data_IF_455082602901
#
_entry.id   IF_455082602901
#
_cell.length_a   1.000
_cell.length_b   1.000
_cell.length_c   1.000
_cell.angle_alpha   90.00
_cell.angle_beta   90.00
_cell.angle_gamma   90.00
#
_symmetry.space_group_name_H-M   'P 1'
#
loop_
_entity.id
_entity.type
_entity.pdbx_description
1 polymer ?
#
# COMPACT_ATOMS: atom_id res chain seq x y z
N UNK A 1 5.56 -16.82 -32.24
CA UNK A 1 7.27 -17.14 -31.38
C UNK A 1 6.62 -17.44 -29.72
N UNK A 2 7.69 -17.94 -29.00
CA UNK A 2 7.49 -18.31 -27.97
C UNK A 2 7.27 -17.10 -27.00
N UNK A 3 6.70 -16.86 -25.90
CA UNK A 3 6.49 -15.56 -25.46
C UNK A 3 7.45 -15.63 -23.67
N UNK A 4 7.80 -15.02 -23.22
CA UNK A 4 8.59 -14.93 -21.78
C UNK A 4 7.73 -14.43 -20.92
N UNK A 5 6.75 -15.23 -19.93
CA UNK A 5 5.66 -14.44 -19.22
C UNK A 5 6.56 -14.23 -17.62
N UNK A 6 5.82 -13.46 -17.01
CA UNK A 6 6.29 -13.22 -15.59
C UNK A 6 4.84 -14.38 -15.12
N UNK A 7 4.21 -14.48 -15.62
CA UNK A 7 2.56 -15.36 -14.97
C UNK A 7 2.32 -16.80 -14.56
N UNK A 8 1.96 -16.99 -13.65
CA UNK A 8 2.30 -18.20 -13.33
C UNK A 8 0.92 -19.23 -13.97
N UNK A 9 1.20 -20.84 -13.71
CA UNK A 9 0.05 -21.54 -14.53
C UNK A 9 -1.71 -21.04 -14.27
N UNK A 10 -1.46 -21.20 -12.45
CA UNK A 10 -2.57 -20.30 -11.73
C UNK A 10 -3.53 -19.10 -12.61
N UNK A 11 -2.50 -18.54 -12.60
CA UNK A 11 -2.96 -17.01 -13.30
C UNK A 11 -2.72 -17.10 -14.67
N UNK A 12 -2.47 -17.77 -15.39
CA UNK A 12 -3.00 -18.09 -17.16
C UNK A 12 -4.22 -18.63 -17.12
N UNK A 13 -4.39 -19.48 -15.83
CA UNK A 13 -6.07 -20.22 -15.97
C UNK A 13 -6.78 -19.15 -15.78
N UNK A 14 -6.77 -18.39 -14.53
CA UNK A 14 -7.96 -17.78 -14.35
C UNK A 14 -8.02 -16.02 -15.56
N UNK A 15 -6.85 -16.31 -16.24
CA UNK A 15 -6.96 -15.27 -17.54
C UNK A 15 -7.84 -15.57 -18.39
N UNK A 16 -7.69 -17.15 -18.88
CA UNK A 16 -8.72 -17.94 -19.64
C UNK A 16 -10.43 -17.51 -19.48
N UNK A 17 -10.04 -18.03 -17.77
CA UNK A 17 -11.62 -17.60 -17.47
C UNK A 17 -12.33 -16.07 -17.73
N UNK A 18 -11.76 -15.02 -17.81
CA UNK A 18 -12.04 -14.07 -18.42
C UNK A 18 -11.74 -13.18 -19.66
N UNK A 19 -11.26 -14.62 -20.84
CA UNK A 19 -11.21 -13.98 -21.85
C UNK A 19 -9.66 -13.82 -22.33
N UNK A 20 -8.70 -13.58 -21.44
CA UNK A 20 -7.22 -13.40 -21.86
C UNK A 20 -6.35 -14.19 -22.15
N UNK A 21 -5.54 -14.03 -22.97
CA UNK A 21 -4.40 -15.00 -22.67
C UNK A 21 -2.92 -14.20 -22.51
N UNK A 22 -1.95 -14.88 -22.19
CA UNK A 22 -0.77 -14.29 -21.31
C UNK A 22 0.38 -13.57 -22.66
N UNK A 23 0.98 -12.52 -22.36
CA UNK A 23 1.62 -12.06 -23.17
C UNK A 23 3.33 -11.81 -22.80
N UNK A 24 4.10 -11.08 -23.04
CA UNK A 24 4.99 -10.61 -22.51
C UNK A 24 5.72 -9.67 -21.09
N UNK A 25 6.55 -10.24 -20.49
CA UNK A 25 7.34 -9.67 -19.29
C UNK A 25 7.31 -8.40 -19.90
N UNK A 26 6.71 -6.98 -19.10
CA UNK A 26 7.75 -5.58 -19.57
C UNK A 26 8.29 -5.31 -18.36
N UNK A 27 9.01 -4.11 -19.03
CA UNK A 27 9.90 -3.32 -17.98
C UNK A 27 10.12 -1.88 -18.24
N UNK A 28 10.20 -1.45 -16.81
CA UNK A 28 10.09 0.11 -17.27
C UNK A 28 10.91 0.63 -16.42
N UNK A 29 11.78 1.34 -16.78
CA UNK A 29 12.84 1.76 -15.60
C UNK A 29 13.08 3.35 -15.73
N UNK A 30 13.88 4.01 -14.49
CA UNK A 30 14.15 5.10 -14.65
C UNK A 30 15.52 5.57 -13.51
N UNK A 31 16.66 6.06 -13.73
CA UNK A 31 17.21 6.04 -13.23
C UNK A 31 18.25 7.49 -12.22
N UNK A 32 17.75 8.32 -11.71
CA UNK A 32 18.24 9.66 -10.94
C UNK A 32 19.30 9.41 -10.52
N UNK A 33 20.40 10.31 -10.46
CA UNK A 33 21.26 10.59 -9.72
C UNK A 33 21.51 10.81 -7.86
N UNK A 34 22.18 10.37 -7.12
CA UNK A 34 21.82 10.67 -5.63
C UNK A 34 21.94 11.93 -5.25
N UNK A 35 23.71 12.67 -6.46
CA UNK A 35 23.52 14.19 -6.59
C UNK A 35 22.56 15.02 -6.36
N UNK A 36 21.62 14.89 -7.20
CA UNK A 36 20.64 15.68 -7.08
C UNK A 36 19.08 14.97 -6.33
N UNK A 37 19.64 13.98 -6.17
CA UNK A 37 18.43 13.72 -4.87
C UNK A 37 18.49 13.48 -4.09
N UNK A 38 20.04 13.94 -3.23
CA UNK A 38 20.73 13.94 -1.94
C UNK A 38 20.39 15.79 -1.52
N UNK A 39 20.26 16.72 -2.85
CA UNK A 39 20.42 18.11 -2.55
C UNK A 39 19.38 18.25 -1.99
N UNK A 40 17.78 17.82 -2.34
CA UNK A 40 16.90 18.08 -1.92
C UNK A 40 16.29 17.39 -0.81
N UNK A 41 17.33 17.12 0.01
CA UNK A 41 17.38 16.16 1.27
C UNK A 41 18.46 17.32 2.03
N UNK A 42 19.14 17.71 1.82
CA UNK A 42 20.72 19.10 2.29
C UNK A 42 19.91 19.90 2.99
N UNK A 43 18.65 19.75 4.06
CA UNK A 43 18.13 20.83 5.02
C UNK A 43 17.08 20.22 6.14
N UNK A 44 16.88 19.20 5.90
CA UNK A 44 15.52 18.55 6.58
C UNK A 44 16.49 18.33 8.47
N UNK A 45 17.39 17.93 8.36
CA UNK A 45 17.70 18.24 9.87
C UNK A 45 17.14 19.31 10.64
N UNK A 46 16.31 20.30 10.97
CA UNK A 46 15.46 21.13 10.94
C UNK A 46 13.85 21.06 10.93
N UNK A 47 13.47 20.17 10.07
CA UNK A 47 11.76 19.70 10.06
C UNK A 47 11.65 19.30 10.99
N UNK A 48 10.37 19.98 11.82
CA UNK A 48 9.21 19.11 12.37
C UNK A 48 8.90 18.05 12.20
N UNK A 49 8.46 16.74 12.09
CA UNK A 49 7.97 15.76 11.30
C UNK A 49 6.84 15.66 10.48
N UNK A 50 6.73 14.95 9.54
CA UNK A 50 5.84 15.15 8.41
C UNK A 50 6.35 14.79 6.97
N UNK A 51 5.58 15.41 6.19
CA UNK A 51 6.22 15.33 5.13
C UNK A 51 7.55 16.40 4.29
N UNK A 52 8.13 15.63 3.42
CA UNK A 52 8.87 16.21 2.87
C UNK A 52 8.22 16.60 1.40
N UNK A 53 8.20 17.64 0.86
CA UNK A 53 7.23 17.91 -0.67
C UNK A 53 7.83 17.86 -1.74
N UNK A 54 9.38 18.35 -1.54
CA UNK A 54 10.46 18.34 -3.00
C UNK A 54 11.25 16.62 -3.17
N UNK A 55 11.10 15.81 -2.02
CA UNK A 55 11.38 14.47 -1.85
C UNK A 55 10.06 13.79 -2.25
N UNK A 56 9.12 13.77 -1.98
CA UNK A 56 8.23 13.21 -2.01
C UNK A 56 7.37 13.18 -3.77
N UNK A 57 7.97 14.45 -4.55
CA UNK A 57 7.49 14.78 -5.76
C UNK A 57 8.66 13.97 -6.61
N UNK A 58 9.98 14.25 -6.17
CA UNK A 58 11.15 13.54 -7.26
C UNK A 58 10.49 12.28 -7.34
N UNK A 59 10.39 11.39 -5.98
CA UNK A 59 9.80 10.23 -6.03
C UNK A 59 8.83 10.02 -6.76
N UNK A 60 7.89 10.64 -6.56
CA UNK A 60 6.87 10.54 -7.63
C UNK A 60 7.20 10.54 -9.21
N UNK A 61 8.06 11.41 -9.57
CA UNK A 61 8.17 11.72 -11.04
C UNK A 61 9.09 10.48 -11.28
N UNK A 62 9.75 9.97 -10.66
CA UNK A 62 10.45 9.12 -11.24
C UNK A 62 9.78 7.62 -11.03
N UNK A 63 8.66 7.03 -10.44
CA UNK A 63 7.75 6.43 -10.39
C UNK A 63 6.80 6.09 -11.79
N UNK A 64 6.18 7.46 -11.43
CA UNK A 64 5.42 8.22 -12.89
C UNK A 64 5.88 7.65 -14.29
N UNK A 65 7.45 8.02 -14.32
CA UNK A 65 8.27 8.54 -15.51
C UNK A 65 8.66 6.64 -16.01
N UNK A 66 9.09 5.57 -15.00
CA UNK A 66 9.46 4.55 -15.50
C UNK A 66 7.86 3.46 -15.23
N UNK A 67 7.02 3.78 -14.49
CA UNK A 67 5.35 3.29 -15.05
C UNK A 67 5.09 3.54 -16.81
N UNK A 68 5.45 4.74 -17.07
CA UNK A 68 4.63 5.28 -18.63
C UNK A 68 6.21 4.75 -19.25
N UNK A 69 7.12 4.33 -19.08
CA UNK A 69 8.01 2.92 -19.78
C UNK A 69 7.34 2.01 -19.87
N UNK A 70 7.29 1.39 -18.94
CA UNK A 70 6.54 0.21 -19.01
C UNK A 70 5.05 0.00 -19.95
N UNK A 71 4.62 0.81 -19.26
CA UNK A 71 3.30 0.63 -20.21
C UNK A 71 3.50 1.09 -21.79
N UNK A 72 4.45 1.98 -22.47
CA UNK A 72 4.40 2.04 -23.69
C UNK A 72 4.91 0.82 -24.32
N UNK A 73 6.39 0.09 -23.48
CA UNK A 73 6.43 -1.35 -24.08
C UNK A 73 5.41 -2.52 -24.06
N UNK A 74 4.83 -2.06 -23.23
CA UNK A 74 3.23 -3.45 -23.28
C UNK A 74 2.38 -2.94 -24.29
N UNK A 75 2.27 -1.83 -24.70
CA UNK A 75 1.83 -0.96 -26.08
C UNK A 75 1.76 -1.54 -27.29
N UNK A 76 3.40 -1.86 -27.34
CA UNK A 76 4.16 -2.18 -28.43
C UNK A 76 4.21 -3.16 -28.71
N UNK A 77 3.98 -3.79 -28.10
CA UNK A 77 3.76 -5.14 -27.64
C UNK A 77 2.17 -6.06 -28.20
N UNK A 78 1.37 -4.82 -27.96
CA UNK A 78 -0.22 -4.89 -28.80
C UNK A 78 -0.61 -5.08 -27.47
N UNK A 79 0.05 -5.43 -26.04
CA UNK A 79 -1.14 -5.58 -25.12
C UNK A 79 -2.47 -5.42 -24.98
N UNK A 80 -3.74 -5.99 -24.45
CA UNK A 80 -4.64 -5.23 -23.98
C UNK A 80 -4.66 -4.99 -22.72
N UNK A 81 -3.88 -5.32 -21.56
CA UNK A 81 -3.02 -4.79 -20.88
C UNK A 81 -1.83 -5.51 -20.04
N UNK A 82 -1.78 -4.88 -18.53
CA UNK A 82 -0.74 -5.31 -17.55
C UNK A 82 -1.21 -6.15 -16.22
N UNK A 83 -1.19 -7.26 -16.10
CA UNK A 83 -1.42 -7.85 -14.75
C UNK A 83 -0.07 -7.53 -14.18
N UNK A 84 -0.23 -7.76 -12.45
CA UNK A 84 1.17 -8.15 -11.35
C UNK A 84 2.07 -6.76 -11.57
N UNK A 85 1.38 -5.78 -11.32
CA UNK A 85 2.73 -4.25 -12.07
C UNK A 85 2.90 -4.46 -10.65
N UNK A 86 4.47 -4.55 -10.55
CA UNK A 86 5.18 -4.29 -8.68
C UNK A 86 5.85 -3.11 -9.48
N UNK A 87 6.20 -2.41 -8.39
CA UNK A 87 7.24 -1.53 -8.61
C UNK A 87 8.29 -1.33 -7.06
N UNK A 88 9.22 -1.14 -7.79
CA UNK A 88 10.79 -1.17 -7.04
C UNK A 88 11.31 -0.31 -6.54
N UNK A 89 12.57 0.39 -5.42
CA UNK A 89 13.09 1.29 -6.01
C UNK A 89 14.56 0.66 -4.66
N UNK A 90 15.42 0.61 -5.96
CA UNK A 90 16.90 -0.01 -6.04
C UNK A 90 17.81 0.95 -6.30
N UNK A 91 18.55 0.85 -4.92
CA UNK A 91 19.77 1.84 -4.85
C UNK A 91 21.22 1.13 -5.55
N UNK A 92 21.76 1.33 -6.74
CA UNK A 92 22.92 0.82 -6.99
C UNK A 92 24.05 2.37 -7.35
N UNK A 93 25.09 2.46 -7.02
CA UNK A 93 26.91 2.97 -7.67
C UNK A 93 26.14 4.40 -7.53
N UNK A 94 25.62 4.97 -6.28
CA UNK A 94 25.29 6.37 -6.25
C UNK A 94 24.26 6.88 -6.96
N UNK A 95 23.31 5.82 -7.55
CA UNK A 95 21.60 6.33 -8.07
C UNK A 95 20.97 5.57 -7.95
N UNK A 96 19.43 6.11 -8.03
CA UNK A 96 18.38 5.05 -7.43
C UNK A 96 17.55 5.21 -8.51
N UNK A 97 17.22 3.67 -9.45
CA UNK A 97 16.41 3.27 -10.11
C UNK A 97 14.73 3.28 -8.97
N UNK A 98 13.95 3.32 -10.40
CA UNK A 98 12.72 3.37 -10.00
C UNK A 98 12.17 2.43 -11.29
N UNK A 99 12.30 0.85 -11.13
CA UNK A 99 11.48 -0.09 -11.59
C UNK A 99 10.34 -0.68 -11.84
N UNK A 100 9.52 -0.71 -12.62
CA UNK A 100 7.90 -1.66 -12.42
C UNK A 100 8.50 -2.30 -13.50
N UNK A 101 7.71 -3.53 -13.43
CA UNK A 101 7.53 -4.61 -14.11
C UNK A 101 6.22 -5.21 -14.23
N UNK A 102 5.57 -5.98 -14.99
CA UNK A 102 4.74 -6.69 -15.21
C UNK A 102 4.50 -7.50 -16.58
N UNK A 103 3.46 -8.27 -16.02
CA UNK A 103 3.06 -9.30 -17.25
C UNK A 103 1.85 -8.56 -18.37
N UNK A 104 1.93 -8.97 -19.68
CA UNK A 104 1.39 -8.36 -20.41
C UNK A 104 0.47 -9.75 -20.18
N UNK A 105 -0.70 -8.93 -21.01
CA UNK A 105 -2.84 -9.83 -21.35
C UNK A 105 -2.85 -9.27 -22.85
N UNK A 106 -3.53 -10.41 -23.35
CA UNK A 106 -4.24 -9.87 -24.68
C UNK A 106 -5.71 -10.48 -24.75
N UNK A 107 -6.73 -9.52 -24.41
CA UNK A 107 -7.97 -10.03 -25.28
C UNK A 107 -8.19 -10.79 -26.23
N UNK A 108 -9.00 -11.81 -25.82
CA UNK A 108 -9.36 -13.29 -26.63
C UNK A 108 -10.15 -12.30 -27.96
N UNK A 109 -10.72 -11.43 -27.34
CA UNK A 109 -11.90 -10.48 -28.29
C UNK A 109 -11.20 -9.41 -28.07
N UNK A 110 -12.02 -8.54 -29.23
CA UNK A 110 -11.16 -7.07 -29.55
C UNK A 110 -11.65 -6.06 -27.87
N UNK A 111 -10.81 -5.71 -27.19
CA UNK A 111 -10.87 -4.87 -25.94
C UNK A 111 -11.34 -3.43 -26.07
N UNK A 112 -12.01 -2.65 -25.12
CA UNK A 112 -12.37 -1.75 -25.51
C UNK A 112 -11.36 -0.71 -25.17
N UNK A 113 -10.45 -1.14 -24.17
CA UNK A 113 -9.35 0.24 -23.85
C UNK A 113 -8.32 -0.95 -23.22
N UNK A 114 -7.08 0.11 -23.12
CA UNK A 114 -5.88 -0.73 -22.56
C UNK A 114 -6.12 -0.62 -20.90
N UNK A 115 -5.31 -1.60 -20.29
CA UNK A 115 -5.57 -1.51 -18.48
C UNK A 115 -3.88 -1.51 -17.98
N UNK A 116 -4.20 -1.06 -16.97
CA UNK A 116 -2.74 -1.75 -15.99
C UNK A 116 -3.57 -2.13 -14.69
N UNK A 117 -2.84 -3.77 -13.68
CA UNK A 117 -3.73 -3.75 -12.54
C UNK A 117 -2.35 -4.23 -11.47
N UNK A 118 -2.29 -3.52 -10.51
CA UNK A 118 -1.68 -4.07 -9.43
C UNK A 118 -1.72 -5.56 -8.83
N UNK A 119 -2.86 -5.72 -8.89
CA UNK A 119 -2.95 -7.67 -8.54
C UNK A 119 -2.50 -8.03 -9.60
N UNK A 120 -1.96 -9.41 -9.44
CA UNK A 120 -1.71 -10.58 -9.95
C UNK A 120 -2.69 -11.01 -10.78
N UNK A 121 -2.69 -11.86 -11.84
CA UNK A 121 -4.01 -12.48 -12.55
C UNK A 121 -4.77 -13.13 -12.04
N UNK A 122 -4.65 -13.69 -10.74
CA UNK A 122 -5.55 -14.59 -9.76
C UNK A 122 -6.48 -13.03 -9.23
N UNK A 123 -5.86 -12.52 -8.48
CA UNK A 123 -6.50 -11.02 -7.99
C UNK A 123 -7.39 -10.21 -8.80
N UNK A 124 -6.27 -10.36 -10.11
CA UNK A 124 -7.19 -9.90 -11.12
C UNK A 124 -8.87 -10.53 -11.90
N UNK A 125 -8.89 -11.47 -11.74
CA UNK A 125 -10.23 -12.41 -11.83
C UNK A 125 -11.06 -12.20 -10.63
N UNK A 126 -10.51 -11.83 -9.48
CA UNK A 126 -11.28 -12.02 -8.63
C UNK A 126 -11.90 -9.94 -8.88
N UNK A 127 -10.80 -9.39 -8.97
CA UNK A 127 -11.85 -8.20 -8.88
C UNK A 127 -12.66 -8.27 -10.44
N UNK A 128 -12.61 -8.22 -11.62
CA UNK A 128 -13.39 -8.26 -12.53
C UNK A 128 -14.58 -9.42 -12.27
N UNK A 129 -14.40 -10.57 -11.75
CA UNK A 129 -15.36 -11.35 -10.83
C UNK A 129 -16.72 -10.74 -9.87
N UNK A 130 -15.94 -9.89 -9.27
CA UNK A 130 -16.78 -8.77 -8.67
C UNK A 130 -17.16 -7.57 -9.05
N UNK A 131 -17.19 -7.47 -10.18
CA UNK A 131 -17.61 -5.92 -11.41
C UNK A 131 -16.54 -5.21 -10.87
N UNK A 132 -15.34 -5.16 -10.41
CA UNK A 132 -13.99 -3.72 -10.98
C UNK A 132 -13.82 -4.24 -11.89
N UNK A 133 -13.94 -3.52 -12.94
CA UNK A 133 -13.86 -3.14 -14.46
C UNK A 133 -12.26 -2.85 -13.88
N UNK A 134 -10.55 -3.22 -14.65
CA UNK A 134 -9.38 -2.84 -14.45
C UNK A 134 -9.66 -1.61 -15.33
N UNK A 135 -8.76 -0.21 -14.69
CA UNK A 135 -8.19 1.07 -15.50
C UNK A 135 -6.99 1.19 -15.08
N UNK A 136 -6.24 0.97 -14.43
CA UNK A 136 -4.94 1.67 -14.05
C UNK A 136 -4.66 0.87 -13.01
N UNK A 137 -3.37 0.50 -12.46
CA UNK A 137 -2.31 0.32 -11.28
C UNK A 137 -2.36 2.31 -10.91
N UNK A 138 -2.43 2.16 -9.31
CA UNK A 138 -2.40 3.58 -8.82
C UNK A 138 -1.10 3.15 -8.21
N UNK A 139 -0.66 4.44 -7.87
CA UNK A 139 0.55 4.35 -6.64
C UNK A 139 0.16 5.89 -5.97
N UNK A 140 -0.05 5.93 -4.73
CA UNK A 140 0.33 7.37 -3.79
C UNK A 140 1.56 6.90 -3.14
N UNK A 141 2.45 7.88 -3.08
CA UNK A 141 3.42 7.89 -1.81
C UNK A 141 3.41 9.42 -1.70
N UNK A 142 4.60 9.29 -0.35
CA UNK A 142 4.75 10.24 0.48
C UNK A 142 5.84 9.93 1.37
N UNK A 143 7.10 10.93 1.10
CA UNK A 143 8.21 10.77 1.58
C UNK A 143 8.14 11.95 3.33
N UNK A 144 8.45 11.23 4.17
CA UNK A 144 8.80 11.96 5.35
C UNK A 144 9.72 11.75 6.51
N UNK A 145 9.95 12.55 7.56
CA UNK A 145 11.15 12.76 8.29
C UNK A 145 10.34 12.21 9.42
N UNK A 146 10.85 11.38 10.39
CA UNK A 146 10.35 11.13 11.58
C UNK A 146 10.68 12.53 13.13
N UNK A 147 11.53 13.50 12.75
CA UNK A 147 11.78 14.64 13.39
C UNK A 147 12.61 14.53 14.86
N UNK A 148 13.06 13.31 15.12
CA UNK A 148 13.36 12.98 16.03
C UNK A 148 14.99 13.60 17.12
N UNK A 149 15.04 14.36 15.74
CA UNK A 149 16.35 15.14 15.71
C UNK A 149 16.51 16.65 16.12
N UNK A 150 15.28 17.14 16.08
CA UNK A 150 15.39 18.88 16.13
C UNK A 150 14.35 19.62 17.47
N UNK A 151 15.07 19.93 18.18
CA UNK A 151 14.36 20.97 19.01
C UNK A 151 12.73 20.35 19.77
N UNK A 152 12.47 19.15 19.35
CA UNK A 152 11.16 19.17 20.27
C UNK A 152 11.52 17.96 21.38
N UNK A 153 12.47 17.23 21.27
CA UNK A 153 13.41 16.19 22.23
C UNK A 153 14.08 16.93 23.58
N UNK A 154 13.86 18.21 23.73
CA UNK A 154 14.36 18.90 24.51
C UNK A 154 12.84 19.66 25.17
N UNK A 155 11.43 19.88 24.93
CA UNK A 155 10.73 20.29 25.34
C UNK A 155 9.91 19.15 26.34
N UNK A 156 9.77 17.83 25.50
CA UNK A 156 9.01 16.80 25.60
C UNK A 156 9.36 16.29 26.42
N UNK A 157 10.68 15.88 27.14
CA UNK A 157 11.76 15.39 28.30
C UNK A 157 10.74 16.05 29.64
N UNK A 158 9.60 16.89 29.45
CA UNK A 158 8.39 17.02 30.86
C UNK A 158 7.44 16.38 30.44
N UNK A 159 6.90 15.93 28.88
CA UNK A 159 5.64 15.20 28.79
C UNK A 159 5.26 14.00 30.01
N UNK A 160 4.04 14.30 30.12
CA UNK A 160 3.62 12.72 31.03
C UNK A 160 3.51 11.72 29.82
N UNK A 161 3.62 10.55 30.93
CA UNK A 161 2.95 9.45 29.95
C UNK A 161 1.61 9.31 28.89
N UNK A 162 1.48 9.05 28.30
CA UNK A 162 0.60 9.33 27.37
C UNK A 162 0.62 9.10 25.79
N UNK A 163 -0.25 9.59 25.25
CA UNK A 163 -0.62 9.66 23.83
C UNK A 163 0.18 10.58 23.46
N UNK A 164 0.95 10.86 22.57
CA UNK A 164 1.91 12.56 21.87
C UNK A 164 0.56 12.82 20.72
N UNK A 165 -0.14 13.22 21.22
CA UNK A 165 -0.89 14.02 20.21
C UNK A 165 -0.81 14.95 18.98
N UNK A 166 0.29 15.36 19.13
CA UNK A 166 0.42 16.58 18.23
C UNK A 166 1.73 15.83 16.76
N UNK A 167 2.33 14.73 17.46
CA UNK A 167 3.01 13.41 16.58
C UNK A 167 1.85 12.38 16.20
N UNK A 168 0.74 12.15 16.55
CA UNK A 168 -0.36 11.28 16.13
C UNK A 168 -0.87 11.85 15.47
N UNK A 169 -1.11 13.40 15.38
CA UNK A 169 -1.56 14.08 14.21
C UNK A 169 -1.12 14.15 12.38
N UNK A 170 0.32 14.09 13.08
CA UNK A 170 1.25 14.27 12.39
C UNK A 170 1.62 13.49 11.34
N UNK A 171 1.57 12.20 12.24
CA UNK A 171 1.45 10.92 11.20
C UNK A 171 0.65 10.50 10.25
N UNK A 172 -0.53 10.48 11.03
CA UNK A 172 -1.94 10.09 10.58
C UNK A 172 -1.94 11.10 9.51
N UNK A 173 -2.16 12.84 9.56
CA UNK A 173 -2.37 13.29 8.24
C UNK A 173 -1.04 13.00 7.25
N UNK A 174 -0.20 12.84 7.23
CA UNK A 174 1.25 12.02 6.36
C UNK A 174 0.30 11.09 5.41
N UNK A 175 -0.23 10.12 6.59
CA UNK A 175 -0.39 8.55 5.91
C UNK A 175 -1.75 9.09 5.27
N UNK A 176 -2.60 9.99 5.19
CA UNK A 176 -3.70 9.95 5.14
C UNK A 176 -3.72 10.94 3.34
N UNK A 177 -2.36 11.28 3.45
CA UNK A 177 -1.97 12.06 2.14
C UNK A 177 -1.78 11.39 0.82
N UNK A 178 -0.94 10.04 1.56
CA UNK A 178 -0.64 8.96 0.94
C UNK A 178 -1.71 8.55 -0.34
N UNK A 179 -2.99 8.13 0.45
CA UNK A 179 -4.26 7.89 -0.25
C UNK A 179 -4.75 9.01 -1.15
N UNK A 180 -4.78 9.96 -0.59
CA UNK A 180 -5.39 11.12 -1.07
C UNK A 180 -4.53 11.06 -2.64
N UNK A 181 -3.50 10.78 -2.74
CA UNK A 181 -2.75 11.11 -4.01
C UNK A 181 -2.98 9.86 -4.75
N UNK A 182 -3.15 8.90 -4.45
CA UNK A 182 -3.65 7.33 -4.59
C UNK A 182 -5.05 7.68 -5.23
N UNK A 183 -6.27 8.30 -4.45
CA UNK A 183 -7.08 8.73 -5.02
C UNK A 183 -7.49 9.32 -6.02
N UNK A 184 -6.70 10.52 -5.72
CA UNK A 184 -6.43 11.52 -7.02
C UNK A 184 -5.79 10.95 -8.40
N UNK A 185 -5.36 10.09 -8.45
CA UNK A 185 -4.87 9.11 -9.44
C UNK A 185 -5.51 8.61 -10.29
N UNK A 186 -6.80 7.76 -9.51
CA UNK A 186 -7.85 6.98 -9.63
C UNK A 186 -8.86 8.33 -10.55
N UNK A 187 -8.82 9.16 -9.65
CA UNK A 187 -9.68 9.73 -10.62
C UNK A 187 -9.22 10.46 -11.79
N UNK A 188 -8.28 10.94 -12.40
CA UNK A 188 -7.81 11.60 -13.79
C UNK A 188 -7.85 9.92 -14.73
N UNK A 189 -8.05 8.87 -13.83
CA UNK A 189 -8.52 7.71 -14.80
C UNK A 189 -9.45 7.45 -14.70
N UNK A 190 -10.72 8.19 -14.33
CA UNK A 190 -12.11 7.99 -14.07
C UNK A 190 -12.53 6.85 -13.30
N UNK A 191 -11.24 6.16 -12.91
CA UNK A 191 -12.21 5.12 -12.13
C UNK A 191 -12.62 5.82 -10.50
N UNK A 192 -13.52 4.64 -9.48
CA UNK A 192 -14.53 5.47 -9.02
C UNK A 192 -14.06 4.35 -8.11
N UNK A 193 -13.37 3.46 -8.29
CA UNK A 193 -12.64 2.67 -6.47
C UNK A 193 -10.57 2.52 -6.82
N UNK A 194 -10.58 1.92 -6.21
CA UNK A 194 -8.82 1.36 -5.53
C UNK A 194 -9.21 0.23 -4.92
N UNK A 195 -9.18 -0.76 -5.26
CA UNK A 195 -9.08 -2.15 -4.77
C UNK A 195 -7.32 -2.91 -5.27
N UNK A 196 -7.41 -3.84 -3.77
CA UNK A 196 -6.36 -4.48 -3.77
C UNK A 196 -5.32 -3.59 -2.91
N UNK A 197 -5.39 -2.71 -1.91
CA UNK A 197 -4.67 -1.81 -1.78
C UNK A 197 -3.35 -2.30 -0.61
N UNK A 198 -1.85 -1.98 -0.89
CA UNK A 198 -1.11 -2.62 -0.49
C UNK A 198 0.03 -0.99 -0.49
N UNK A 199 0.08 -1.33 1.44
CA UNK A 199 0.90 -0.41 1.99
C UNK A 199 2.24 -0.73 2.27
N UNK A 200 3.39 -0.11 1.64
CA UNK A 200 4.82 -0.33 2.43
C UNK A 200 5.55 0.57 2.61
N UNK A 201 6.07 0.79 3.65
CA UNK A 201 7.40 1.66 4.51
C UNK A 201 8.66 1.63 3.76
N UNK A 202 9.36 2.33 2.97
CA UNK A 202 10.61 1.86 2.62
C UNK A 202 11.69 3.03 3.71
N UNK A 203 12.96 2.65 3.97
CA UNK A 203 13.45 3.22 4.63
C UNK A 203 14.30 3.84 3.30
N UNK A 204 14.00 5.67 2.68
CA UNK A 204 14.75 6.48 2.14
C UNK A 204 15.59 7.45 2.33
N UNK A 205 17.12 7.51 2.85
CA UNK A 205 17.96 8.45 3.27
C UNK A 205 17.79 9.66 3.88
N UNK A 206 17.35 8.53 5.23
CA UNK A 206 17.13 9.76 6.39
C UNK A 206 15.53 9.74 6.65
N UNK A 207 14.85 9.60 5.45
CA UNK A 207 13.08 9.81 5.42
C UNK A 207 12.70 8.26 5.28
N UNK A 208 11.21 8.15 5.61
CA UNK A 208 10.48 7.05 4.86
C UNK A 208 9.87 7.75 4.11
N UNK A 209 9.57 6.40 2.88
CA UNK A 209 8.70 6.72 2.02
C UNK A 209 7.63 5.79 2.10
N UNK A 210 6.26 5.80 2.54
CA UNK A 210 4.92 5.57 2.61
C UNK A 210 4.60 5.44 1.25
N UNK A 211 4.62 3.74 0.65
CA UNK A 211 4.04 3.55 -0.56
C UNK A 211 2.46 2.83 -0.81
N UNK A 212 1.71 3.70 -0.79
CA UNK A 212 0.09 2.62 -1.07
C UNK A 212 0.02 2.68 -2.82
N UNK A 213 -0.15 1.21 -2.94
CA UNK A 213 -0.24 1.25 -4.57
C UNK A 213 -1.31 -0.06 -4.51
N UNK A 214 -2.24 0.23 -5.55
CA UNK A 214 -3.69 -0.43 -5.60
C UNK A 214 -4.30 -0.57 -7.38
N UNK A 215 -5.40 -1.65 -7.37
CA UNK A 215 -5.64 -1.28 -8.82
C UNK A 215 -7.04 -0.12 -9.17
N UNK A 216 -6.99 0.67 -9.76
CA UNK A 216 -7.87 1.92 -9.74
C UNK A 216 -8.72 1.13 -10.75
N UNK A 217 -10.31 0.52 -10.87
CA UNK A 217 -11.36 0.28 -11.24
C UNK A 217 -12.43 0.96 -11.44
N UNK A 218 -13.53 0.48 -12.03
CA UNK A 218 -14.76 0.91 -12.07
C UNK A 218 -15.53 -0.24 -12.29
N UNK A 219 -16.68 0.36 -10.89
CA UNK A 219 -17.75 -0.62 -10.94
C UNK A 219 -19.06 0.34 -10.90
N UNK A 220 -19.81 -0.09 -11.94
CA UNK A 220 -21.07 0.68 -12.29
C UNK A 220 -22.44 0.66 -11.00
N UNK A 221 -22.04 -0.53 -10.34
CA UNK A 221 -22.95 -0.40 -9.30
C UNK A 221 -22.41 0.32 -7.77
N UNK A 222 -21.66 0.97 -7.88
CA UNK A 222 -20.92 1.76 -6.79
C UNK A 222 -22.04 2.97 -6.91
N UNK A 223 -22.09 3.79 -5.72
CA UNK A 223 -22.63 5.10 -5.91
C UNK A 223 -22.00 5.81 -6.99
N UNK A 224 -23.22 7.01 -6.80
CA UNK A 224 -22.35 8.15 -7.91
C UNK A 224 -21.38 9.15 -7.25
N UNK A 225 -21.69 8.89 -6.17
CA UNK A 225 -20.50 9.81 -5.16
C UNK A 225 -19.01 9.38 -5.57
N UNK A 226 -19.12 8.23 -5.88
CA UNK A 226 -17.55 7.37 -6.17
C UNK A 226 -16.81 7.90 -7.22
N UNK A 227 -17.68 8.65 -8.04
CA UNK A 227 -16.66 9.09 -9.03
C UNK A 227 -16.26 10.28 -8.57
N UNK A 228 -16.57 10.80 -8.01
CA UNK A 228 -15.99 12.05 -6.98
C UNK A 228 -14.70 11.60 -6.24
N UNK A 229 -15.08 10.63 -5.37
CA UNK A 229 -14.77 10.19 -3.92
C UNK A 229 -14.36 8.89 -4.09
N UNK A 230 -13.72 8.26 -5.34
CA UNK A 230 -13.75 6.78 -5.00
C UNK A 230 -13.23 6.14 -3.91
N UNK A 231 -13.76 4.83 -4.05
CA UNK A 231 -13.92 3.82 -2.60
C UNK A 231 -12.75 3.64 -2.46
N UNK A 232 -12.03 2.94 -1.51
CA UNK A 232 -10.64 2.64 -1.38
C UNK A 232 -11.09 1.51 -0.34
N UNK A 233 -9.81 0.14 -0.84
CA UNK A 233 -9.82 -1.20 0.04
C UNK A 233 -8.77 -1.75 0.10
N UNK A 234 -7.85 -2.19 1.13
CA UNK A 234 -7.05 -3.52 1.46
C UNK A 234 -7.16 -4.52 1.39
N UNK A 235 -8.64 -4.55 1.43
CA UNK A 235 -8.80 -6.51 0.65
C UNK A 235 -8.31 -6.96 -0.26
N UNK A 236 -7.87 -8.22 0.07
CA UNK A 236 -7.43 -8.88 -1.34
C UNK A 236 -8.18 -9.33 -2.23
N UNK A 237 -7.73 -9.39 -3.71
CA UNK A 237 -9.34 -10.06 -4.63
C UNK A 237 -10.15 -11.13 -4.00
N UNK A 238 -9.75 -12.15 -3.16
CA UNK A 238 -10.36 -12.89 -2.73
C UNK A 238 -11.19 -12.64 -1.78
N UNK A 239 -11.10 -11.74 -0.63
CA UNK A 239 -11.37 -10.97 0.39
C UNK A 239 -12.75 -9.74 -0.24
N UNK A 240 -12.32 -9.14 -1.32
CA UNK A 240 -13.16 -8.17 -1.78
C UNK A 240 -14.45 -9.02 -2.45
N UNK A 241 -13.96 -10.15 -3.43
CA UNK A 241 -15.17 -11.27 -3.94
C UNK A 241 -15.96 -11.89 -2.88
N UNK A 242 -15.55 -12.40 -1.78
CA UNK A 242 -16.43 -12.69 -0.44
C UNK A 242 -17.33 -11.84 -0.23
N UNK A 243 -16.71 -10.52 -0.10
CA UNK A 243 -17.76 -9.58 0.73
C UNK A 243 -18.47 -9.08 -0.53
N UNK A 244 -18.54 -8.94 -1.80
CA UNK A 244 -19.50 -8.33 -2.80
C UNK A 244 -20.19 -9.76 -2.73
N UNK A 245 -19.68 -10.87 -2.81
CA UNK A 245 -21.31 -12.33 -2.76
C UNK A 245 -22.31 -12.17 -1.73
N UNK A 246 -21.69 -11.41 -0.71
CA UNK A 246 -22.34 -11.25 0.39
C UNK A 246 -23.16 -9.95 0.25
N UNK A 247 -22.94 -9.24 -0.74
CA UNK A 247 -23.67 -8.07 -1.18
C UNK A 247 -23.13 -6.32 -0.71
N UNK A 248 -21.46 -6.85 -0.10
CA UNK A 248 -20.96 -6.08 0.68
C UNK A 248 -20.03 -4.97 -0.42
N UNK A 249 -19.82 -3.78 -0.16
CA UNK A 249 -19.03 -3.05 -0.80
C UNK A 249 -18.16 -2.26 -0.01
N UNK A 250 -16.25 -2.13 -0.47
CA UNK A 250 -15.82 -1.13 0.38
C UNK A 250 -16.32 0.12 0.05
N UNK A 251 -16.12 0.99 1.26
CA UNK A 251 -16.60 2.44 1.47
C UNK A 251 -14.85 3.39 1.26
N UNK A 252 -14.47 2.85 2.25
CA UNK A 252 -13.07 3.42 2.23
C UNK A 252 -12.40 2.30 2.77
N UNK A 253 -10.52 2.67 2.46
CA UNK A 253 -9.26 2.25 3.61
C UNK A 253 -9.39 3.25 4.46
N UNK A 254 -9.22 2.75 6.03
CA UNK A 254 -9.83 3.49 6.96
C UNK A 254 -7.93 3.24 7.67
N UNK A 255 -7.53 4.35 8.08
CA UNK A 255 -6.35 4.12 9.10
C UNK A 255 -6.15 5.32 10.34
N UNK A 256 -5.04 4.44 11.84
CA UNK A 256 -5.27 5.78 12.78
C UNK A 256 -3.95 5.07 13.06
N UNK A 257 -3.33 5.99 13.76
CA UNK A 257 -2.08 5.86 14.21
C UNK A 257 -2.43 6.54 15.57
N UNK A 258 -1.76 5.94 16.55
CA UNK A 258 -1.05 6.93 17.92
C UNK A 258 0.15 6.59 18.18
N UNK A 259 0.57 7.79 18.56
CA UNK A 259 2.58 7.93 19.00
C UNK A 259 2.12 8.34 20.66
N UNK A 260 3.12 7.12 21.10
CA UNK A 260 3.19 7.22 23.05
C UNK A 260 4.40 7.38 23.45
N UNK A 261 4.99 8.49 24.15
CA UNK A 261 6.10 8.55 24.84
C UNK A 261 6.44 7.40 26.02
N UNK A 262 7.32 6.73 25.84
CA UNK A 262 7.85 5.93 27.25
C UNK A 262 8.62 6.63 28.38
N UNK A 263 8.58 7.89 28.18
CA UNK A 263 9.19 9.39 28.91
C UNK A 263 10.99 9.15 28.80
N UNK A 264 11.26 10.03 29.82
CA UNK A 264 13.06 10.54 29.86
C UNK A 264 13.02 10.70 31.25
N UNK A 265 13.75 9.10 31.50
CA UNK A 265 14.37 8.64 32.76
C UNK A 265 15.29 7.74 32.68
N UNK A 266 16.86 8.22 31.90
CA UNK A 266 18.04 7.60 32.47
C UNK A 266 17.87 5.22 32.18
N UNK A 267 16.88 5.13 31.06
CA UNK A 267 17.00 3.49 30.82
C UNK A 267 16.14 2.74 31.50
N UNK A 268 14.79 2.67 30.50
CA UNK A 268 13.60 1.53 31.09
C UNK A 268 14.87 0.49 30.38
N UNK A 269 15.13 0.20 29.28
CA UNK A 269 16.15 -0.82 29.53
C UNK A 269 17.33 -1.16 30.41
N UNK A 270 17.90 0.12 31.20
CA UNK A 270 18.74 -0.59 32.41
C UNK A 270 18.01 -1.18 33.85
N UNK A 271 16.37 -0.48 33.84
CA UNK A 271 15.39 -1.41 34.75
C UNK A 271 15.11 -2.43 34.24
N UNK A 272 15.00 -2.77 33.17
CA UNK A 272 14.14 -4.18 31.87
C UNK A 272 15.69 -4.69 32.01
N UNK A 273 16.93 -4.62 32.37
CA UNK A 273 18.16 -5.69 32.75
C UNK A 273 18.13 -6.56 33.75
N UNK A 274 17.21 -5.96 35.09
CA UNK A 274 17.44 -6.40 36.49
C UNK A 274 15.83 -7.19 36.31
N UNK A 275 14.99 -7.20 35.65
CA UNK A 275 13.63 -7.84 35.75
C UNK A 275 13.68 -8.91 34.45
N UNK A 276 14.78 -10.29 34.44
CA UNK A 276 14.20 -11.08 33.34
C UNK A 276 13.03 -12.02 34.41
N UNK A 277 11.80 -11.53 34.50
CA UNK A 277 10.87 -12.76 33.98
C UNK A 277 9.42 -11.92 34.39
N UNK A 278 8.75 -12.01 33.39
CA UNK A 278 7.35 -11.48 33.93
C UNK A 278 6.68 -10.64 32.87
N UNK A 279 5.35 -10.37 32.52
CA UNK A 279 4.97 -9.08 32.36
C UNK A 279 5.01 -7.83 32.73
N UNK A 280 5.75 -6.79 31.63
CA UNK A 280 5.80 -5.48 31.52
C UNK A 280 4.35 -4.78 31.58
N UNK A 281 3.79 -4.62 33.09
CA UNK A 281 2.47 -4.46 33.50
C UNK A 281 2.17 -2.68 32.82
N UNK A 282 3.79 -1.92 32.98
CA UNK A 282 3.00 -0.45 32.15
C UNK A 282 3.48 -0.80 30.69
N UNK A 283 4.53 -1.31 30.24
CA UNK A 283 4.06 -0.87 28.57
C UNK A 283 3.23 -2.32 27.59
N UNK A 284 2.28 -3.18 28.87
CA UNK A 284 1.24 -3.49 28.38
C UNK A 284 -0.14 -2.68 28.36
N UNK A 285 -0.32 -1.83 29.52
CA UNK A 285 -0.93 -0.90 29.72
C UNK A 285 -1.12 0.27 28.58
N UNK A 286 -0.09 0.28 28.07
CA UNK A 286 0.29 1.77 27.18
C UNK A 286 -0.36 1.21 25.85
N UNK A 287 0.43 -0.07 25.37
CA UNK A 287 -0.14 -0.40 24.49
C UNK A 287 -1.50 -0.80 24.44
N UNK A 288 -2.08 -1.38 25.21
CA UNK A 288 -3.69 -1.46 25.54
C UNK A 288 -4.55 0.10 25.23
N UNK A 289 -4.16 1.23 25.91
CA UNK A 289 -4.35 2.38 25.49
C UNK A 289 -4.33 3.29 23.77
N UNK A 290 -3.27 3.00 23.56
CA UNK A 290 -2.82 3.13 22.23
C UNK A 290 -3.82 2.35 20.76
N UNK A 291 -3.97 1.48 21.18
CA UNK A 291 -4.55 0.57 20.57
C UNK A 291 -6.19 0.72 20.60
N UNK A 292 -6.73 0.82 21.68
CA UNK A 292 -8.00 1.71 22.26
C UNK A 292 -8.46 3.00 21.41
N UNK A 293 -7.10 3.83 21.43
CA UNK A 293 -7.19 5.12 20.79
C UNK A 293 -7.68 4.79 19.15
N UNK A 294 -6.67 3.76 18.88
CA UNK A 294 -6.33 4.02 16.69
C UNK A 294 -7.58 3.12 16.13
N UNK A 295 -8.39 1.72 17.32
CA UNK A 295 -9.24 0.85 16.86
C UNK A 295 -10.58 2.46 17.31
N UNK A 296 -10.91 3.20 18.10
CA UNK A 296 -11.83 3.78 18.35
C UNK A 296 -11.98 5.34 16.94
N UNK A 297 -10.57 6.01 17.13
CA UNK A 297 -10.75 6.70 15.49
C UNK A 297 -10.86 5.55 14.30
N UNK A 298 -10.72 4.61 14.21
CA UNK A 298 -11.44 3.90 12.88
C UNK A 298 -12.90 3.93 12.99
N UNK A 299 -13.04 3.18 14.07
CA UNK A 299 -14.78 3.38 14.37
C UNK A 299 -15.75 4.63 14.28
N UNK A 300 -15.14 5.51 14.56
CA UNK A 300 -15.66 7.08 14.71
C UNK A 300 -15.70 7.31 12.76
N UNK A 301 -14.51 6.75 12.46
CA UNK A 301 -14.61 7.30 10.96
C UNK A 301 -15.15 6.65 9.74
N UNK A 302 -15.65 5.00 10.51
CA UNK A 302 -16.70 4.18 9.64
C UNK A 302 -17.87 4.98 9.65
N UNK A 303 -18.48 5.15 10.99
CA UNK A 303 -19.51 5.56 11.56
C UNK A 303 -20.13 7.20 10.99
N UNK A 304 -18.37 8.39 10.62
CA UNK A 304 -19.00 9.34 9.76
C UNK A 304 -19.50 8.93 8.33
N UNK A 305 -18.64 7.82 7.78
CA UNK A 305 -18.82 7.20 6.39
C UNK A 305 -20.65 5.94 6.37
N UNK A 306 -20.63 6.14 7.69
CA UNK A 306 -22.63 5.24 7.82
C UNK A 306 -21.70 3.47 7.10
N UNK A 307 -20.54 3.40 7.65
CA UNK A 307 -20.59 1.94 7.25
C UNK A 307 -21.08 1.03 8.56
N UNK A 308 -21.12 -0.27 7.15
CA UNK A 308 -21.96 -1.25 8.85
C UNK A 308 -20.45 -1.68 9.56
N UNK A 309 -19.59 -1.80 8.88
CA UNK A 309 -18.29 -2.49 9.69
C UNK A 309 -17.14 -1.82 9.03
N UNK A 310 -15.69 -2.23 9.70
CA UNK A 310 -14.65 -1.97 9.30
C UNK A 310 -13.56 -3.83 9.15
N UNK A 311 -13.40 -4.07 8.38
CA UNK A 311 -12.42 -5.30 7.92
C UNK A 311 -11.46 -5.66 7.74
N UNK A 312 -10.85 -6.77 8.12
CA UNK A 312 -9.95 -7.03 7.88
C UNK A 312 -8.83 -6.14 8.27
N UNK A 313 -8.87 -5.38 9.67
CA UNK A 313 -8.12 -5.06 10.33
C UNK A 313 -7.21 -5.76 10.44
N UNK A 314 -5.65 -5.35 10.47
CA UNK A 314 -4.30 -5.43 10.27
C UNK A 314 -3.80 -4.04 11.68
N UNK A 315 -2.85 -4.27 12.16
CA UNK A 315 -2.46 -3.64 13.60
C UNK A 315 -1.13 -4.10 13.50
N UNK A 316 -0.15 -2.45 13.87
CA UNK A 316 1.34 -2.75 14.12
C UNK A 316 1.83 -1.92 15.28
N UNK A 317 2.98 -2.18 15.30
CA UNK A 317 3.63 -1.81 16.46
C UNK A 317 4.86 -1.28 15.84
N UNK A 318 5.51 -0.13 16.36
CA UNK A 318 7.02 0.08 15.72
C UNK A 318 7.79 0.94 16.68
N UNK A 319 8.73 0.61 17.06
CA UNK A 319 9.89 1.58 17.47
C UNK A 319 10.53 2.74 16.89
N UNK A 320 9.84 4.12 17.20
CA UNK A 320 10.46 4.97 16.30
C UNK A 320 11.82 6.12 16.63
N UNK A 321 12.66 5.32 17.62
CA UNK A 321 13.56 6.00 18.34
C UNK A 321 13.31 6.74 19.52
N UNK A 322 13.71 7.25 20.69
CA UNK A 322 14.00 8.23 21.60
C UNK A 322 12.60 7.68 22.51
N UNK A 323 12.73 6.10 22.78
CA UNK A 323 11.44 6.24 23.59
C UNK A 323 10.08 6.56 23.06
N UNK A 324 9.91 6.37 21.76
CA UNK A 324 8.53 6.91 21.24
C UNK A 324 8.44 5.59 20.32
N UNK A 325 6.86 4.83 21.00
CA UNK A 325 6.35 3.38 20.31
C UNK A 325 4.89 4.16 19.22
N UNK A 326 5.08 3.77 18.21
CA UNK A 326 3.94 3.91 17.48
C UNK A 326 2.98 2.54 17.45
N UNK A 327 1.72 2.86 17.68
CA UNK A 327 0.25 1.99 17.38
C UNK A 327 -0.04 2.26 16.37
N UNK A 328 -0.43 1.48 14.94
CA UNK A 328 -1.17 1.67 13.73
C UNK A 328 -2.05 0.79 13.66
N UNK A 329 -2.90 1.24 13.30
CA UNK A 329 -4.42 0.04 12.93
C UNK A 329 -5.01 1.07 11.03
N UNK A 330 -5.24 -0.29 10.71
CA UNK A 330 -5.45 0.17 9.04
C UNK A 330 -6.94 -1.27 8.54
N UNK A 331 -7.82 -1.25 7.67
CA UNK A 331 -8.38 -1.75 7.23
C UNK A 331 -9.63 -1.66 6.35
N UNK A 332 -10.92 -1.64 6.44
CA UNK A 332 -11.59 -1.27 5.10
C UNK A 332 -13.08 -1.09 5.45
N UNK A 333 -13.52 0.06 5.96
CA UNK A 333 -14.74 0.24 6.25
C UNK A 333 -16.12 -0.19 4.82
N UNK A 334 -16.99 -1.24 4.91
CA UNK A 334 -17.70 -2.03 4.05
C UNK A 334 -19.23 -1.42 4.78
N UNK A 335 -19.94 -1.13 3.34
CA UNK A 335 -21.21 -1.26 3.67
C UNK A 335 -22.58 -1.49 2.99
N UNK A 336 -23.31 -2.14 3.15
CA UNK A 336 -24.28 -3.04 1.89
C UNK A 336 -24.93 -2.36 0.95
N UNK A 337 -24.50 -2.68 -0.47
CA UNK A 337 -24.99 -2.39 -1.48
C UNK A 337 -26.21 -3.16 -2.45
N UNK A 338 -27.66 -2.36 -2.83
CA UNK A 338 -28.02 -3.15 -3.83
C UNK A 338 -27.23 -3.36 -5.29
N UNK A 339 -27.49 -3.92 -5.37
CA UNK A 339 -27.02 -4.53 -7.18
C UNK A 339 -25.24 -4.96 -7.35
N UNK A 340 -24.69 -4.87 -6.31
CA UNK A 340 -23.53 -5.50 -6.32
C UNK A 340 -23.62 -6.67 -5.95
N UNK A 341 -22.67 -7.46 -7.31
CA UNK A 341 -22.60 -8.88 -6.54
C UNK A 341 -21.26 -9.64 -7.94
N UNK A 342 -21.29 -10.93 -7.27
CA UNK A 342 -20.44 -11.72 -7.79
C UNK A 342 -20.34 -12.40 -9.78
N UNK A 343 -20.01 -12.23 -10.44
CA UNK A 343 -20.40 -12.65 -11.92
C UNK A 343 -20.55 -14.76 -11.76
N UNK A 344 -20.11 -15.12 -10.86
CA UNK A 344 -19.61 -16.37 -11.02
C UNK A 344 -19.85 -16.78 -8.89
N UNK A 345 -20.87 -17.68 -8.85
CA UNK A 345 -21.09 -17.83 -7.36
C UNK A 345 -20.35 -18.70 -6.56
N UNK A 346 -19.05 -19.14 -7.58
CA UNK A 346 -18.01 -19.98 -6.66
C UNK A 346 -16.86 -19.35 -7.28
N UNK A 347 -16.05 -19.28 -6.25
CA UNK A 347 -13.97 -18.41 -6.69
C UNK A 347 -13.62 -19.83 -7.08
N UNK A 348 -12.96 -20.05 -8.26
CA UNK A 348 -12.49 -20.95 -9.04
C UNK A 348 -10.89 -21.33 -8.26
N UNK A 349 -10.49 -22.68 -7.67
CA UNK A 349 -9.41 -22.77 -6.80
C UNK A 349 -8.58 -22.41 -7.36
N UNK A 350 -7.67 -22.36 -8.58
CA UNK A 350 -7.14 -21.52 -8.95
C UNK A 350 -6.32 -20.15 -8.86
N UNK A 351 -7.57 -19.17 -8.13
CA UNK A 351 -7.67 -17.72 -8.23
C UNK A 351 -6.93 -17.80 -6.51
N UNK A 352 -7.24 -19.15 -5.54
CA UNK A 352 -6.63 -19.04 -4.49
C UNK A 352 -5.77 -19.81 -4.14
N UNK A 353 -5.07 -20.74 -4.78
CA UNK A 353 -4.22 -21.16 -4.35
C UNK A 353 -3.08 -20.52 -4.70
N UNK A 354 -1.85 -20.21 -3.47
CA UNK A 354 -0.63 -19.81 -3.91
C UNK A 354 0.27 -20.61 -5.13
N UNK A 355 0.99 -20.13 -5.46
CA UNK A 355 2.43 -20.58 -6.07
C UNK A 355 3.20 -20.56 -5.12
N UNK A 356 3.95 -22.06 -5.34
CA UNK A 356 5.15 -22.37 -4.36
C UNK A 356 6.19 -21.96 -5.36
N UNK A 357 7.32 -21.50 -4.24
CA UNK A 357 8.43 -21.11 -4.65
C UNK A 357 8.80 -22.32 -4.73
N UNK A 358 9.71 -22.84 -6.73
CA UNK A 358 10.33 -24.26 -6.80
C UNK A 358 11.87 -23.59 -6.95
N UNK A 359 12.69 -22.44 -6.39
CA UNK A 359 14.14 -21.63 -6.41
C UNK A 359 13.69 -21.49 -4.55
N UNK A 360 14.29 -22.29 -3.43
CA UNK A 360 14.42 -21.96 -2.28
C UNK A 360 15.51 -21.80 -1.99
N UNK A 361 16.23 -20.59 -1.45
CA UNK A 361 17.53 -20.04 -0.78
C UNK A 361 17.95 -21.34 -0.44
N UNK A 362 19.03 -21.94 -0.78
CA UNK A 362 19.72 -22.66 0.24
C UNK A 362 21.39 -21.70 0.44
N UNK A 363 21.80 -22.41 1.32
CA UNK A 363 23.30 -21.95 2.08
C UNK A 363 24.13 -21.53 0.93
N UNK A 364 23.67 -21.36 -0.22
CA UNK A 364 24.65 -20.70 -1.60
C UNK A 364 25.63 -19.64 -1.40
N UNK A 365 25.41 -18.95 -0.45
CA UNK A 365 26.03 -17.64 0.30
C UNK A 365 25.81 -16.66 -0.62
N UNK A 366 24.49 -16.09 -1.38
CA UNK A 366 24.24 -15.40 -2.07
C UNK A 366 22.79 -15.46 -1.45
N UNK A 367 22.52 -13.84 -0.78
CA UNK A 367 21.30 -13.01 -0.21
C UNK A 367 21.08 -13.00 -1.76
N UNK A 368 19.73 -13.44 -2.72
CA UNK A 368 19.09 -12.87 -3.38
C UNK A 368 18.13 -11.79 -2.75
N UNK A 369 18.80 -10.40 -3.22
CA UNK A 369 17.68 -9.19 -2.73
C UNK A 369 16.23 -9.56 -2.72
N UNK A 370 15.42 -10.57 -2.24
CA UNK A 370 14.03 -10.48 -2.16
C UNK A 370 13.77 -10.09 -0.95
N UNK A 371 13.85 -9.15 -0.70
CA UNK A 371 13.27 -8.12 0.49
C UNK A 371 11.92 -7.79 0.41
N UNK A 372 11.27 -7.82 1.26
CA UNK A 372 9.70 -8.51 0.74
C UNK A 372 8.95 -7.58 0.61
#
# INVERSE_FOLDING_TARGET
MAKVTGLSGNEIYCLALKNYSPGELVVGNSVQSMGFLGSLGAGLNNMLGGEVPQVTQAIHEGRASSFDRMTREAQQHGASGVAGVTGELRNFSGSTEFLFVGSCVHANTQGDHFFTSAGNAQELYCHMDAGYEPLQHAFGNIAYSMGVGGGLSGAFRSLGRGEIKEYSDVFNSTRHKALDRLVSQARECKANSVVGIRTTILPWHGTHEMLMTGTAARNPALPPEADRAPVTSDLTGEELWAMTSLGYAPAKLLMSTSIYSLGVVGGFLAAFKSFSKGEVTELTTLIHDAREIAITRLKNEADLLKAEDVVGVKTYIAELGGGLVEFMAIGTAIKKLPGVAVANPALPVHAIVHDKDTWIDGDFGFSLDREK
#
